data_IF_154411488373
#
_entry.id   IF_154411488373
#
_cell.length_a   1.000
_cell.length_b   1.000
_cell.length_c   1.000
_cell.angle_alpha   90.00
_cell.angle_beta   90.00
_cell.angle_gamma   90.00
#
_symmetry.space_group_name_H-M   'P 1'
#
loop_
_entity.id
_entity.type
_entity.pdbx_description
1 polymer ?
#
# COMPACT_ATOMS: atom_id res chain seq x y z
N UNK A 1 -12.22 20.44 28.94
CA UNK A 1 -13.10 18.55 28.31
C UNK A 1 -11.80 18.34 27.33
N UNK A 2 -10.61 17.33 27.71
CA UNK A 2 -10.19 16.51 26.70
C UNK A 2 -10.58 15.52 26.01
N UNK A 3 -10.93 15.98 24.87
CA UNK A 3 -11.90 14.78 23.99
C UNK A 3 -10.24 13.61 23.52
N UNK A 4 -10.64 12.90 23.83
CA UNK A 4 -10.00 11.77 23.33
C UNK A 4 -10.85 10.78 22.61
N UNK A 5 -9.90 10.04 21.11
CA UNK A 5 -10.53 9.28 20.16
C UNK A 5 -10.79 7.95 20.82
N UNK A 6 -12.32 7.59 20.81
CA UNK A 6 -12.43 6.27 20.88
C UNK A 6 -12.51 5.62 19.68
N UNK A 7 -12.98 4.30 19.53
CA UNK A 7 -13.46 3.41 18.65
C UNK A 7 -14.69 3.64 18.31
N UNK A 8 -15.76 3.71 17.46
CA UNK A 8 -16.55 4.23 16.84
C UNK A 8 -16.69 5.46 16.25
N UNK A 9 -15.85 5.93 16.63
CA UNK A 9 -15.72 7.80 16.18
C UNK A 9 -15.41 8.06 15.07
N UNK A 10 -16.13 8.70 14.27
CA UNK A 10 -15.50 9.47 12.75
C UNK A 10 -14.24 10.70 13.30
N UNK A 11 -13.80 10.66 12.50
CA UNK A 11 -12.20 11.56 12.46
C UNK A 11 -12.36 11.75 10.66
N UNK A 12 -11.68 13.09 10.21
CA UNK A 12 -10.95 13.59 9.62
C UNK A 12 -9.77 13.63 9.48
N UNK A 13 -8.92 12.08 8.63
CA UNK A 13 -7.61 12.41 8.14
C UNK A 13 -6.98 12.80 7.01
N UNK A 14 -6.24 13.50 7.22
CA UNK A 14 -5.03 13.84 6.52
C UNK A 14 -3.55 12.52 6.93
N UNK A 15 -3.49 11.72 5.62
CA UNK A 15 -2.05 11.12 6.15
C UNK A 15 -1.03 10.93 4.98
N UNK A 16 0.01 10.70 5.12
CA UNK A 16 1.00 10.71 3.91
C UNK A 16 1.69 9.35 4.51
N UNK A 17 1.73 8.24 3.30
CA UNK A 17 1.94 6.54 3.95
C UNK A 17 3.24 6.61 3.19
N UNK A 18 4.48 6.05 3.93
CA UNK A 18 6.25 6.03 3.73
C UNK A 18 6.76 5.06 3.89
N UNK A 19 7.26 4.26 3.22
CA UNK A 19 8.23 3.12 3.02
C UNK A 19 9.43 3.52 4.77
N UNK A 20 9.97 3.43 5.44
CA UNK A 20 10.65 3.33 6.57
C UNK A 20 12.08 3.47 6.06
N UNK A 21 12.58 2.50 5.18
CA UNK A 21 14.37 2.32 4.75
C UNK A 21 14.49 3.48 3.39
N UNK A 22 13.45 3.56 2.42
CA UNK A 22 14.24 4.17 1.29
C UNK A 22 13.03 5.73 1.23
N UNK A 23 12.40 5.92 2.22
CA UNK A 23 11.64 6.97 2.63
C UNK A 23 10.50 6.91 1.30
N UNK A 24 10.48 6.16 0.33
CA UNK A 24 9.37 6.64 -0.81
C UNK A 24 7.85 6.21 -0.09
N UNK A 25 7.87 7.89 -0.51
CA UNK A 25 6.04 7.80 -0.41
C UNK A 25 4.91 6.80 -1.39
N UNK A 26 4.26 6.36 -0.93
CA UNK A 26 3.54 5.41 -2.01
C UNK A 26 1.87 6.05 -2.03
N UNK A 27 1.31 6.24 -0.63
CA UNK A 27 0.07 7.00 -0.76
C UNK A 27 0.03 8.52 0.38
N UNK A 28 -0.74 8.73 -0.32
CA UNK A 28 -1.11 10.51 0.63
C UNK A 28 -2.92 11.36 0.22
N UNK A 29 -3.17 12.00 1.10
CA UNK A 29 -4.42 12.63 1.06
C UNK A 29 -3.92 13.75 0.51
N UNK A 30 -2.80 14.15 0.83
CA UNK A 30 -2.38 15.36 0.26
C UNK A 30 -1.48 15.69 -1.21
N UNK A 31 -2.46 17.03 -1.94
CA UNK A 31 -2.21 16.77 -3.50
C UNK A 31 -0.78 17.14 -3.62
N UNK A 32 -0.07 18.11 -3.00
CA UNK A 32 1.29 18.59 -3.21
C UNK A 32 2.25 17.83 -3.06
N UNK A 33 2.01 17.13 -1.88
CA UNK A 33 2.91 15.63 -1.65
C UNK A 33 2.79 14.39 -2.63
N UNK A 34 1.61 14.62 -3.35
CA UNK A 34 1.62 13.38 -4.21
C UNK A 34 2.49 13.96 -5.97
N UNK A 35 1.67 15.04 -5.96
CA UNK A 35 2.81 15.82 -7.13
C UNK A 35 4.70 15.87 -7.17
N UNK A 36 4.84 16.04 -5.58
CA UNK A 36 6.17 16.23 -5.28
C UNK A 36 7.22 14.80 -5.24
N UNK A 37 6.41 13.84 -4.97
CA UNK A 37 6.61 12.32 -4.94
C UNK A 37 6.52 11.58 -6.25
N UNK A 38 5.91 12.46 -7.53
CA UNK A 38 5.56 11.33 -8.67
C UNK A 38 4.54 10.53 -8.68
N UNK A 39 3.77 10.50 -7.34
CA UNK A 39 2.07 9.70 -7.20
C UNK A 39 0.63 10.46 -7.15
N UNK A 40 0.81 11.21 -8.00
CA UNK A 40 0.01 12.01 -8.41
C UNK A 40 -1.12 12.19 -9.48
N UNK A 41 -2.09 11.33 -8.89
CA UNK A 41 -3.43 10.86 -9.61
C UNK A 41 -4.73 12.41 -10.51
N UNK A 42 -4.54 12.44 -11.67
CA UNK A 42 -5.51 13.56 -11.75
C UNK A 42 -7.07 12.99 -11.67
N UNK A 43 -7.08 11.73 -11.40
CA UNK A 43 -9.00 11.27 -11.39
C UNK A 43 -9.23 11.15 -9.98
N UNK A 44 -8.42 11.47 -8.76
CA UNK A 44 -8.43 11.10 -7.21
C UNK A 44 -8.63 12.50 -7.06
N UNK A 45 -9.28 12.81 -6.20
CA UNK A 45 -10.03 13.62 -5.30
C UNK A 45 -9.46 13.61 -4.33
N UNK A 46 -8.18 14.38 -3.90
CA UNK A 46 -7.52 15.33 -2.75
C UNK A 46 -8.37 15.39 -1.49
N UNK A 47 -8.12 14.78 -0.71
CA UNK A 47 -8.79 15.67 0.31
C UNK A 47 -8.96 14.82 1.88
N UNK A 48 -9.52 15.40 3.18
CA UNK A 48 -8.83 13.99 3.96
C UNK A 48 -9.95 13.33 3.86
N UNK A 49 -9.61 11.99 4.25
CA UNK A 49 -10.72 10.97 4.45
C UNK A 49 -11.24 10.67 5.83
N UNK A 50 -12.51 10.65 5.51
CA UNK A 50 -13.20 10.45 7.25
C UNK A 50 -13.20 8.57 7.33
N UNK A 51 -12.71 8.17 8.30
CA UNK A 51 -13.01 6.93 8.92
C UNK A 51 -13.40 6.47 10.28
N UNK A 52 -14.21 5.26 10.33
CA UNK A 52 -14.57 5.40 11.83
C UNK A 52 -13.82 4.41 12.39
N UNK A 53 -13.20 5.34 13.56
CA UNK A 53 -11.66 4.12 14.17
C UNK A 53 -12.39 3.13 14.73
N UNK A 54 -11.47 2.11 14.61
CA UNK A 54 -11.66 0.66 15.06
C UNK A 54 -12.50 -0.14 14.24
N UNK A 55 -12.69 0.35 12.58
CA UNK A 55 -13.54 -0.30 11.69
C UNK A 55 -12.67 -1.07 10.55
N UNK A 56 -11.30 -0.49 10.59
CA UNK A 56 -10.49 -1.15 9.67
C UNK A 56 -10.41 -0.32 8.18
N UNK A 57 -10.79 0.59 8.26
CA UNK A 57 -10.85 1.71 7.05
C UNK A 57 -9.67 1.57 6.48
N UNK A 58 -8.52 2.17 7.63
CA UNK A 58 -7.06 2.12 7.00
C UNK A 58 -5.78 0.80 7.47
N UNK A 59 -4.93 0.66 7.68
CA UNK A 59 -4.26 -0.33 7.88
C UNK A 59 -4.30 -0.52 9.64
N UNK A 60 -4.61 -1.34 10.21
CA UNK A 60 -4.88 -2.37 11.38
C UNK A 60 -4.13 -1.25 12.08
N UNK A 61 -2.77 -1.03 11.89
CA UNK A 61 -1.77 -0.37 13.20
C UNK A 61 -1.87 0.99 13.21
N UNK A 62 -1.96 1.74 12.49
CA UNK A 62 -2.82 3.38 12.01
C UNK A 62 -4.17 3.77 12.79
N UNK A 63 -5.16 2.31 12.64
CA UNK A 63 -6.25 2.85 12.69
C UNK A 63 -6.61 2.07 15.08
N UNK A 64 -5.50 1.64 14.97
CA UNK A 64 -5.32 1.11 16.73
C UNK A 64 -4.44 2.32 17.50
N UNK A 65 -3.58 2.94 16.36
CA UNK A 65 -2.99 4.00 16.94
C UNK A 65 -3.28 5.09 17.34
N UNK A 66 -4.97 5.29 16.42
CA UNK A 66 -5.86 6.78 17.05
C UNK A 66 -6.57 6.86 18.23
N UNK A 67 -6.73 5.38 18.91
CA UNK A 67 -7.18 5.27 20.05
C UNK A 67 -6.84 6.22 21.35
N UNK A 68 -7.48 6.72 22.10
CA UNK A 68 -6.77 7.54 23.30
C UNK A 68 -5.70 8.93 22.67
N UNK A 69 -5.81 8.93 21.60
CA UNK A 69 -4.92 10.01 21.20
C UNK A 69 -6.23 11.35 21.21
N UNK A 70 -5.17 12.52 20.66
CA UNK A 70 -6.52 14.02 20.59
C UNK A 70 -6.50 14.54 19.00
N UNK A 71 -7.20 15.13 18.73
CA UNK A 71 -6.81 15.71 17.58
C UNK A 71 -5.51 16.38 17.38
N UNK A 72 -5.06 16.27 16.16
CA UNK A 72 -3.60 16.75 16.27
C UNK A 72 -2.83 15.72 14.85
N UNK A 73 -1.26 16.23 15.01
CA UNK A 73 -0.17 15.60 14.08
C UNK A 73 0.37 14.50 14.78
N UNK A 74 0.78 13.42 14.36
CA UNK A 74 1.61 12.29 14.75
C UNK A 74 2.11 11.92 13.48
N UNK A 75 3.65 11.45 13.62
CA UNK A 75 4.11 9.96 13.07
C UNK A 75 3.97 8.53 13.67
N UNK A 76 3.31 7.76 12.86
CA UNK A 76 3.17 6.41 13.65
C UNK A 76 4.16 5.55 12.72
N UNK A 77 5.30 4.45 13.50
CA UNK A 77 5.42 3.76 12.67
C UNK A 77 4.58 2.51 12.79
N UNK A 78 4.42 1.98 11.85
CA UNK A 78 3.31 0.35 11.49
C UNK A 78 4.25 -0.61 11.32
N UNK A 79 4.60 -1.97 11.77
CA UNK A 79 5.11 -2.71 11.79
C UNK A 79 3.90 -3.58 10.39
N UNK A 80 5.34 -4.38 9.49
CA UNK A 80 4.61 -4.80 8.68
C UNK A 80 3.64 -6.02 9.08
N UNK A 81 3.05 -6.55 9.70
CA UNK A 81 1.87 -7.40 10.60
C UNK A 81 0.80 -6.58 10.83
N UNK A 82 0.61 -5.23 11.06
CA UNK A 82 -0.38 -4.10 11.44
C UNK A 82 -0.47 -3.76 9.97
N UNK A 83 0.33 -3.40 8.92
CA UNK A 83 0.10 -2.85 8.04
C UNK A 83 -0.54 -3.73 6.99
N UNK A 84 0.16 -4.09 5.59
CA UNK A 84 0.21 -5.18 4.39
C UNK A 84 0.01 -6.53 4.65
N UNK A 85 0.70 -6.52 5.81
CA UNK A 85 1.24 -8.23 6.17
C UNK A 85 2.72 -8.37 6.20
N UNK A 86 3.41 -9.34 6.22
CA UNK A 86 4.70 -10.01 6.42
C UNK A 86 5.03 -10.53 4.88
N UNK A 87 5.85 -10.05 4.05
CA UNK A 87 6.24 -11.02 2.58
C UNK A 87 6.55 -12.27 3.16
N UNK A 88 5.37 -13.08 2.27
CA UNK A 88 5.70 -14.62 2.44
C UNK A 88 6.15 -15.29 0.73
N UNK A 89 6.52 -16.41 0.82
CA UNK A 89 7.14 -17.13 -0.04
C UNK A 89 5.67 -17.53 -1.26
N UNK A 90 4.25 -17.61 -0.82
CA UNK A 90 2.91 -17.69 -0.79
C UNK A 90 2.96 -16.87 -2.12
N UNK A 91 3.14 -15.69 -1.77
CA UNK A 91 3.20 -14.59 -2.62
C UNK A 91 3.80 -14.63 -4.14
N UNK A 92 5.12 -15.09 -3.71
CA UNK A 92 6.12 -15.83 -5.06
C UNK A 92 5.89 -16.84 -5.53
N UNK A 93 4.68 -16.84 -7.04
CA UNK A 93 4.21 -17.84 -7.97
C UNK A 93 5.52 -18.11 -8.88
N UNK A 94 5.74 -19.23 -9.32
CA UNK A 94 6.40 -19.51 -10.70
C UNK A 94 5.46 -19.83 -11.42
N UNK A 95 5.87 -19.23 -12.96
CA UNK A 95 4.88 -19.28 -14.11
C UNK A 95 5.45 -19.56 -14.88
N UNK A 96 5.48 -20.27 -15.80
CA UNK A 96 6.09 -21.04 -16.92
C UNK A 96 6.39 -19.68 -17.84
N UNK A 97 7.17 -19.47 -18.74
CA UNK A 97 7.66 -18.99 -19.81
C UNK A 97 6.64 -18.63 -21.03
N UNK A 98 6.39 -20.03 -21.42
CA UNK A 98 5.03 -19.85 -22.49
C UNK A 98 3.85 -19.73 -22.09
N UNK A 99 3.22 -19.29 -20.82
CA UNK A 99 2.34 -18.39 -21.13
C UNK A 99 2.56 -17.06 -20.91
N UNK A 100 3.59 -16.34 -20.62
CA UNK A 100 3.97 -15.04 -21.37
C UNK A 100 4.28 -14.65 -22.78
N UNK A 101 4.96 -15.87 -23.50
CA UNK A 101 4.64 -15.90 -24.96
C UNK A 101 3.71 -16.01 -25.42
N UNK A 102 2.83 -16.60 -25.45
CA UNK A 102 0.98 -16.92 -25.52
C UNK A 102 1.02 -15.54 -25.72
N UNK A 103 0.23 -14.97 -25.02
CA UNK A 103 0.59 -13.34 -24.81
C UNK A 103 1.05 -12.31 -25.42
N UNK A 104 2.03 -12.53 -26.15
CA UNK A 104 3.58 -11.88 -26.66
C UNK A 104 4.59 -11.47 -25.42
N UNK A 105 3.93 -11.35 -24.43
CA UNK A 105 4.81 -10.71 -23.23
C UNK A 105 5.99 -11.29 -23.39
N UNK A 106 6.72 -10.46 -23.48
CA UNK A 106 8.55 -10.62 -23.03
C UNK A 106 8.97 -10.41 -21.17
N UNK A 107 9.44 -11.27 -20.68
CA UNK A 107 9.13 -10.81 -19.12
C UNK A 107 10.77 -10.70 -18.99
N UNK A 108 10.50 -9.83 -18.16
CA UNK A 108 11.95 -9.15 -17.30
C UNK A 108 12.50 -8.65 -15.75
N UNK A 109 13.04 -8.42 -14.89
CA UNK A 109 12.67 -8.37 -13.87
C UNK A 109 12.52 -6.73 -13.76
N UNK A 110 11.59 -6.67 -12.94
CA UNK A 110 10.69 -5.12 -12.80
C UNK A 110 9.62 -5.18 -13.49
N UNK A 111 8.97 -5.92 -14.97
CA UNK A 111 8.22 -6.01 -14.97
C UNK A 111 6.79 -6.26 -14.33
N UNK A 112 6.19 -5.36 -14.51
CA UNK A 112 4.46 -5.28 -14.00
C UNK A 112 3.87 -6.00 -14.60
N UNK A 113 2.89 -7.17 -13.74
CA UNK A 113 2.08 -8.27 -15.17
C UNK A 113 0.75 -8.23 -14.30
N UNK A 114 -0.36 -8.37 -14.93
CA UNK A 114 -1.92 -8.07 -14.27
C UNK A 114 -2.16 -9.96 -14.70
N UNK A 115 -2.03 -10.64 -13.61
CA UNK A 115 -3.19 -12.22 -13.70
C UNK A 115 -3.93 -12.83 -13.13
N UNK A 116 -5.62 -12.56 -13.80
CA UNK A 116 -6.69 -12.61 -13.11
C UNK A 116 -7.10 -11.53 -12.23
N UNK A 117 -6.68 -10.36 -12.55
CA UNK A 117 -6.91 -9.14 -11.67
C UNK A 117 -6.20 -8.81 -10.32
N UNK A 118 -5.05 -9.68 -9.99
CA UNK A 118 -3.93 -9.60 -9.28
C UNK A 118 -2.75 -9.08 -10.09
N UNK A 119 -2.18 -7.95 -9.55
CA UNK A 119 -0.94 -7.08 -9.96
C UNK A 119 0.04 -8.31 -9.11
N UNK A 120 1.64 -8.16 -9.93
CA UNK A 120 2.35 -9.10 -9.38
C UNK A 120 4.00 -8.15 -10.21
N UNK A 121 4.99 -8.62 -9.63
CA UNK A 121 6.02 -7.93 -10.19
C UNK A 121 7.29 -9.04 -10.70
N UNK A 122 7.65 -9.26 -11.79
CA UNK A 122 8.60 -10.63 -12.56
C UNK A 122 10.04 -9.92 -11.47
N UNK A 123 10.05 -11.09 -10.75
CA UNK A 123 11.50 -11.05 -9.36
C UNK A 123 12.84 -11.90 -10.38
N UNK A 124 12.69 -12.69 -11.00
CA UNK A 124 13.38 -13.51 -11.80
C UNK A 124 13.01 -13.84 -13.39
N UNK A 125 13.76 -13.95 -14.24
CA UNK A 125 13.87 -15.36 -15.68
C UNK A 125 14.81 -16.25 -15.57
N UNK A 126 14.45 -17.52 -15.78
CA UNK A 126 15.74 -18.43 -15.64
C UNK A 126 15.48 -19.39 -16.26
N UNK A 127 15.86 -20.42 -17.28
CA UNK A 127 15.40 -21.52 -17.11
C UNK A 127 13.91 -21.88 -17.59
N UNK A 128 13.29 -21.37 -18.84
CA UNK A 128 12.28 -20.96 -18.99
C UNK A 128 10.80 -20.97 -17.90
N UNK A 129 11.19 -20.50 -16.46
CA UNK A 129 10.54 -20.42 -15.48
C UNK A 129 10.71 -18.61 -15.44
N UNK A 130 9.42 -17.72 -15.07
CA UNK A 130 9.16 -16.46 -14.56
C UNK A 130 8.50 -16.87 -12.66
N UNK A 131 9.80 -16.01 -12.35
CA UNK A 131 8.96 -16.20 -10.54
C UNK A 131 8.86 -14.55 -10.61
N UNK A 132 7.04 -14.36 -10.03
CA UNK A 132 6.25 -13.33 -10.19
C UNK A 132 5.92 -13.03 -8.82
N UNK A 133 6.10 -11.92 -8.38
CA UNK A 133 5.89 -11.49 -6.37
C UNK A 133 4.10 -10.81 -6.95
N UNK A 134 3.44 -11.58 -6.07
CA UNK A 134 2.12 -10.88 -6.26
C UNK A 134 1.53 -9.92 -4.50
#
# INVERSE_FOLDING_TARGET
MKFLIKKGDFVELDYTGRIKDDKVVFDTTLEQTAKDNNIHNPGFRYKPVIICVGEKHVVKGLDDALIGKKPGKYTIEVKAENAFGRKTAELLKLIPMRLFEKDNIKPFVGLEVNVDGTLGVVRSVSGGRVIVDF
#
